data_IF_855288620012
#
_entry.id   IF_855288620012
#
_cell.length_a   1.000
_cell.length_b   1.000
_cell.length_c   1.000
_cell.angle_alpha   90.00
_cell.angle_beta   90.00
_cell.angle_gamma   90.00
#
_symmetry.space_group_name_H-M   'P 1'
#
loop_
_entity.id
_entity.type
_entity.pdbx_description
1 polymer ?
#
# COMPACT_ATOMS: atom_id res chain seq x y z
N UNK A 1 -14.42 -6.16 21.41
CA UNK A 1 -13.53 -5.66 20.56
C UNK A 1 -13.59 -5.93 18.78
N UNK A 2 -14.44 -5.20 18.31
CA UNK A 2 -14.06 -5.83 17.07
C UNK A 2 -13.06 -5.46 16.46
N UNK A 3 -11.89 -6.69 15.58
CA UNK A 3 -10.94 -6.19 14.69
C UNK A 3 -11.74 -6.16 12.43
N UNK A 4 -11.30 -5.20 12.75
CA UNK A 4 -12.10 -4.67 11.21
C UNK A 4 -10.74 -4.37 10.12
N UNK A 5 -10.82 -5.35 8.97
CA UNK A 5 -9.92 -5.39 8.19
C UNK A 5 -10.26 -4.25 6.64
N UNK A 6 -9.75 -3.26 6.64
CA UNK A 6 -10.25 -2.92 5.64
C UNK A 6 -8.99 -2.93 4.54
N UNK A 7 -9.79 -2.44 3.53
CA UNK A 7 -9.12 -2.72 1.99
C UNK A 7 -7.79 -1.68 2.23
N UNK A 8 -6.68 -1.97 1.49
CA UNK A 8 -5.35 -0.85 1.84
C UNK A 8 -5.30 -0.30 0.44
N UNK A 9 -5.90 -0.58 -0.68
CA UNK A 9 -5.89 0.25 -2.19
C UNK A 9 -4.71 -0.98 -2.88
N UNK A 10 -4.41 -2.06 -2.41
CA UNK A 10 -3.46 -2.34 -3.45
C UNK A 10 -3.79 -3.61 -3.67
N UNK A 11 -4.17 -3.90 -5.25
CA UNK A 11 -4.02 -5.64 -5.70
C UNK A 11 -3.29 -5.85 -6.61
N UNK A 12 -3.06 -7.07 -6.97
CA UNK A 12 -2.14 -8.30 -7.29
C UNK A 12 -3.26 -9.02 -8.25
N UNK A 13 -3.35 -8.34 -9.65
CA UNK A 13 -4.59 -8.54 -10.54
C UNK A 13 -3.84 -9.61 -11.19
N UNK A 14 -4.27 -10.63 -11.64
CA UNK A 14 -3.92 -11.83 -13.30
C UNK A 14 -4.17 -11.52 -14.09
N UNK A 15 -3.25 -10.76 -15.50
CA UNK A 15 -4.07 -10.40 -16.60
C UNK A 15 -5.80 -10.75 -17.08
N UNK A 16 -5.81 -12.23 -16.66
CA UNK A 16 -7.01 -12.62 -17.49
C UNK A 16 -8.28 -12.01 -16.44
N UNK A 17 -8.21 -11.50 -15.17
CA UNK A 17 -9.31 -10.76 -14.49
C UNK A 17 -9.68 -9.26 -15.23
N UNK A 18 -8.91 -8.90 -16.29
CA UNK A 18 -9.58 -8.14 -17.17
C UNK A 18 -10.37 -8.41 -17.81
N UNK A 19 -10.54 -9.39 -17.89
CA UNK A 19 -11.32 -9.92 -18.97
C UNK A 19 -12.93 -10.00 -18.64
N UNK A 20 -13.53 -9.82 -16.93
CA UNK A 20 -14.17 -9.47 -16.69
C UNK A 20 -14.50 -7.67 -16.80
N UNK A 21 -13.76 -6.73 -17.26
CA UNK A 21 -14.12 -5.61 -17.41
C UNK A 21 -15.07 -5.11 -18.87
N UNK A 22 -16.15 -4.50 -18.47
CA UNK A 22 -17.20 -3.90 -20.02
C UNK A 22 -16.32 -3.03 -20.16
N UNK A 23 -16.82 -3.14 -21.94
CA UNK A 23 -15.91 -1.57 -22.25
C UNK A 23 -17.28 -0.44 -22.10
N UNK A 24 -17.00 0.85 -21.60
CA UNK A 24 -17.67 1.88 -21.07
C UNK A 24 -18.79 1.43 -20.12
N UNK A 25 -18.88 0.54 -18.93
CA UNK A 25 -19.28 0.44 -18.07
C UNK A 25 -18.66 0.63 -16.73
N UNK A 26 -18.99 1.41 -16.03
CA UNK A 26 -18.35 2.50 -14.44
C UNK A 26 -17.77 0.75 -13.65
N UNK A 27 -16.68 0.37 -13.46
CA UNK A 27 -16.22 -0.88 -12.65
C UNK A 27 -15.34 -0.19 -11.70
N UNK A 28 -15.56 -0.60 -10.34
CA UNK A 28 -14.87 -0.37 -9.08
C UNK A 28 -14.32 -1.88 -8.81
N UNK A 29 -12.98 -1.58 -8.02
CA UNK A 29 -12.72 -2.90 -7.27
C UNK A 29 -13.25 -3.65 -6.51
N UNK A 30 -14.39 -3.16 -5.86
CA UNK A 30 -15.44 -3.88 -5.46
C UNK A 30 -16.41 -4.89 -6.58
N UNK A 31 -16.57 -3.96 -7.61
CA UNK A 31 -17.71 -4.46 -8.84
C UNK A 31 -16.40 -5.63 -9.12
N UNK A 32 -15.72 -5.43 -9.27
CA UNK A 32 -14.67 -6.31 -10.40
C UNK A 32 -14.13 -7.44 -9.26
N UNK A 33 -14.00 -7.50 -8.37
CA UNK A 33 -13.82 -8.68 -7.08
C UNK A 33 -14.98 -9.58 -6.76
N UNK A 34 -16.20 -8.75 -6.97
CA UNK A 34 -17.66 -9.33 -6.46
C UNK A 34 -17.86 -10.13 -8.43
N UNK A 35 -17.45 -9.68 -9.48
CA UNK A 35 -17.77 -10.43 -11.16
C UNK A 35 -16.63 -11.72 -10.98
N UNK A 36 -15.30 -11.23 -10.47
CA UNK A 36 -14.32 -12.71 -10.50
C UNK A 36 -15.02 -13.87 -9.71
N UNK A 37 -15.38 -13.72 -8.34
CA UNK A 37 -16.48 -14.49 -7.29
C UNK A 37 -16.97 -14.98 -8.30
N UNK A 38 -18.62 -14.49 -9.04
CA UNK A 38 -19.19 -15.23 -9.49
C UNK A 38 -18.90 -16.04 -10.87
N UNK A 39 -17.64 -15.95 -11.43
CA UNK A 39 -17.18 -16.47 -11.88
C UNK A 39 -16.17 -17.72 -11.99
N UNK A 40 -16.32 -17.81 -10.63
CA UNK A 40 -15.08 -18.90 -9.77
C UNK A 40 -13.69 -18.63 -9.79
N UNK A 41 -13.50 -17.50 -10.12
CA UNK A 41 -12.18 -17.27 -10.12
C UNK A 41 -11.72 -17.43 -8.32
N UNK A 42 -10.21 -17.08 -8.32
CA UNK A 42 -9.70 -17.38 -6.92
C UNK A 42 -9.91 -15.97 -6.18
N UNK A 43 -10.06 -15.17 -5.48
CA UNK A 43 -9.82 -14.38 -4.75
C UNK A 43 -9.45 -14.51 -3.52
N UNK A 44 -8.12 -13.72 -3.29
CA UNK A 44 -7.52 -14.05 -1.83
C UNK A 44 -6.96 -12.74 -1.41
N UNK A 45 -7.16 -12.36 0.09
CA UNK A 45 -6.81 -11.52 0.80
C UNK A 45 -5.07 -11.45 1.46
N UNK A 46 -4.91 -10.68 1.63
CA UNK A 46 -3.35 -10.49 2.28
C UNK A 46 -3.01 -9.40 3.25
N UNK A 47 -3.33 -10.01 4.19
CA UNK A 47 -3.24 -9.36 6.06
C UNK A 47 -1.83 -8.63 6.24
N UNK A 48 -2.11 -6.68 6.03
CA UNK A 48 -0.73 -6.11 5.92
C UNK A 48 -0.63 -5.66 7.62
N UNK A 49 0.65 -5.64 8.36
CA UNK A 49 0.59 -5.54 9.86
C UNK A 49 1.47 -4.19 9.58
N UNK A 50 2.00 -3.88 9.24
CA UNK A 50 3.02 -2.54 8.91
C UNK A 50 1.65 -1.02 8.90
N UNK A 51 2.94 -0.25 9.44
CA UNK A 51 1.81 1.16 9.81
C UNK A 51 1.42 2.21 8.59
N UNK A 52 0.12 1.73 8.36
CA UNK A 52 -0.24 2.02 7.40
C UNK A 52 -0.75 3.94 6.93
N UNK A 53 -1.02 4.56 6.24
CA UNK A 53 -1.41 6.45 6.58
C UNK A 53 -1.73 6.61 5.34
N UNK A 54 -3.26 6.53 4.75
CA UNK A 54 -3.67 7.23 3.90
C UNK A 54 -3.32 8.91 3.72
N UNK A 55 -2.91 9.27 2.78
CA UNK A 55 -2.32 10.38 2.48
C UNK A 55 -3.04 11.22 2.16
N UNK A 56 -4.46 10.95 1.24
CA UNK A 56 -5.36 11.53 0.71
C UNK A 56 -5.85 12.83 1.25
N UNK A 57 -5.79 12.96 2.52
CA UNK A 57 -6.23 14.01 3.16
C UNK A 57 -5.07 14.65 3.75
N UNK A 58 -5.29 16.47 3.73
CA UNK A 58 -4.34 17.20 3.96
C UNK A 58 -3.97 17.31 5.21
N UNK A 59 -4.73 16.56 6.78
CA UNK A 59 -4.06 16.48 7.79
C UNK A 59 -3.62 14.99 7.97
N UNK A 60 -3.67 14.24 7.33
CA UNK A 60 -2.58 12.60 6.90
C UNK A 60 -1.42 13.00 6.49
N UNK A 61 -1.79 14.07 5.37
CA UNK A 61 -0.03 14.18 4.47
C UNK A 61 0.44 14.69 5.62
N UNK A 62 0.52 16.18 6.15
CA UNK A 62 1.13 16.25 7.21
C UNK A 62 1.85 15.63 8.35
N UNK A 63 0.27 15.07 8.90
CA UNK A 63 1.28 13.68 9.84
C UNK A 63 2.55 12.79 8.87
N UNK A 64 2.76 12.61 7.78
CA UNK A 64 3.13 11.82 7.03
C UNK A 64 4.40 12.45 7.05
N UNK A 65 4.71 13.52 7.19
CA UNK A 65 5.67 14.41 6.76
C UNK A 65 6.54 14.37 8.50
N UNK A 66 5.80 14.87 9.42
CA UNK A 66 6.19 15.32 10.48
C UNK A 66 7.16 13.39 10.65
N UNK A 67 6.43 12.16 10.49
CA UNK A 67 6.52 11.24 10.42
C UNK A 67 8.36 10.75 9.75
N UNK A 68 8.58 11.42 8.89
CA UNK A 68 9.37 10.81 7.87
C UNK A 68 10.90 11.90 8.06
N UNK A 69 10.51 13.13 8.98
CA UNK A 69 11.34 13.71 9.24
C UNK A 69 12.22 13.51 10.31
N UNK A 70 11.10 13.04 11.63
CA UNK A 70 11.84 12.26 12.48
C UNK A 70 12.88 10.81 12.26
N UNK A 71 12.13 10.25 11.43
CA UNK A 71 12.94 9.18 11.03
C UNK A 71 14.71 9.55 9.95
N UNK A 72 14.75 10.58 9.37
CA UNK A 72 15.71 11.03 8.76
C UNK A 72 16.89 11.78 10.11
N UNK A 73 16.62 12.19 10.57
CA UNK A 73 17.49 12.46 11.70
C UNK A 73 18.29 11.31 12.54
N UNK A 74 17.78 10.50 12.47
CA UNK A 74 19.01 9.31 12.93
C UNK A 74 19.56 8.39 11.70
N UNK A 75 18.99 8.69 10.47
CA UNK A 75 19.74 8.03 9.74
C UNK A 75 21.12 9.03 9.01
N UNK A 76 21.05 10.13 9.62
CA UNK A 76 22.82 11.02 9.03
C UNK A 76 23.67 10.93 9.86
N UNK A 77 23.23 10.14 11.00
CA UNK A 77 24.64 9.68 11.88
C UNK A 77 25.23 8.34 11.83
N UNK A 78 24.89 8.09 10.55
CA UNK A 78 25.58 6.66 10.31
C UNK A 78 26.59 7.06 9.32
N UNK A 79 26.07 7.88 8.14
CA UNK A 79 26.80 8.49 7.24
C UNK A 79 28.56 8.99 7.93
N UNK A 80 28.33 9.03 8.76
CA UNK A 80 30.05 9.55 8.95
C UNK A 80 30.95 8.63 9.55
N UNK A 81 30.27 7.52 9.71
CA UNK A 81 31.23 6.42 9.78
C UNK A 81 31.73 5.59 9.07
N UNK A 82 31.20 5.42 7.62
CA UNK A 82 31.98 4.56 6.57
C UNK A 82 33.10 5.45 5.52
N UNK A 83 33.11 7.16 6.02
CA UNK A 83 34.40 7.66 5.33
C UNK A 83 35.33 7.55 6.44
N UNK A 84 35.60 7.02 7.54
CA UNK A 84 36.93 6.85 8.06
C UNK A 84 37.58 5.49 8.12
N UNK A 85 37.02 4.13 6.83
CA UNK A 85 37.56 2.83 6.65
C UNK A 85 38.00 3.39 5.21
N UNK A 86 38.02 4.30 3.98
CA UNK A 86 39.12 4.24 3.35
C UNK A 86 39.85 5.40 3.38
N UNK A 87 40.54 5.27 4.54
CA UNK A 87 41.94 6.01 4.04
C UNK A 87 42.79 5.25 5.40
N UNK A 88 42.95 3.81 4.88
CA UNK A 88 44.60 3.30 5.32
C UNK A 88 44.59 2.49 3.87
#
# INVERSE_FOLDING_TARGET
MVRTHVNAGIYVLNPSALDQLNPGEQCDMPVLFSRLREHCHRTIVYPIHEAWLDVGREEDFKRAQVALSSKHSAVSGQRSAVSKLNSD
#
